data_IF_642981006109
#
_entry.id   IF_642981006109
#
_cell.length_a   1.000
_cell.length_b   1.000
_cell.length_c   1.000
_cell.angle_alpha   90.00
_cell.angle_beta   90.00
_cell.angle_gamma   90.00
#
_symmetry.space_group_name_H-M   'P 1'
#
loop_
_entity.id
_entity.type
_entity.pdbx_description
1 polymer ?
#
# COMPACT_ATOMS: atom_id res chain seq x y z
N UNK A 1 -7.85 2.02 4.31
CA UNK A 1 -7.25 2.56 5.08
C UNK A 1 -8.56 3.30 5.92
N UNK A 2 -8.15 3.96 7.52
CA UNK A 2 -9.34 4.27 8.67
C UNK A 2 -9.54 3.08 9.50
N UNK A 3 -9.84 1.78 8.94
CA UNK A 3 -10.35 0.65 9.65
C UNK A 3 -9.59 -0.37 8.65
N UNK A 4 -9.46 -0.30 8.08
CA UNK A 4 -8.73 -1.37 7.06
C UNK A 4 -7.14 -1.07 6.53
N UNK A 5 -6.20 -1.95 6.01
CA UNK A 5 -5.43 -1.80 5.19
C UNK A 5 -5.56 -3.02 4.04
N UNK A 6 -4.52 -2.08 2.99
CA UNK A 6 -4.19 -2.72 1.38
C UNK A 6 -2.64 -3.39 1.60
N UNK A 7 -2.52 -4.91 0.95
CA UNK A 7 -1.52 -5.14 0.93
C UNK A 7 -1.27 -5.20 -0.47
N UNK A 8 0.14 -5.69 -1.53
CA UNK A 8 0.50 -6.10 -2.76
C UNK A 8 1.76 -7.04 -1.92
N UNK A 9 1.83 -8.00 -2.81
CA UNK A 9 2.36 -9.33 -2.06
C UNK A 9 3.01 -10.25 -3.56
N UNK A 10 4.02 -10.44 -3.50
CA UNK A 10 4.60 -11.27 -4.92
C UNK A 10 4.60 -12.49 -3.82
N UNK A 11 3.80 -13.73 -4.23
CA UNK A 11 3.57 -15.05 -3.64
C UNK A 11 4.91 -15.70 -4.47
N UNK A 12 6.17 -16.44 -3.77
CA UNK A 12 6.98 -17.45 -4.48
C UNK A 12 5.74 -19.02 -4.94
N UNK A 13 6.36 -19.96 -5.26
CA UNK A 13 6.02 -21.35 -5.47
C UNK A 13 5.67 -22.38 -4.00
N UNK A 14 6.29 -21.91 -3.02
CA UNK A 14 5.78 -22.37 -1.75
C UNK A 14 5.24 -21.67 -1.04
N UNK A 15 4.50 -20.48 -1.00
CA UNK A 15 4.70 -19.62 -0.32
C UNK A 15 2.34 -19.42 -0.21
N UNK A 16 2.10 -19.93 1.41
CA UNK A 16 0.79 -19.69 1.73
C UNK A 16 0.38 -18.42 2.37
N UNK A 17 -0.41 -18.25 1.27
CA UNK A 17 -1.38 -16.83 1.63
C UNK A 17 -2.33 -16.80 2.71
N UNK A 18 -3.07 -17.74 2.95
CA UNK A 18 -3.81 -18.24 4.02
C UNK A 18 -3.09 -18.14 5.34
N UNK A 19 -2.18 -19.02 5.39
CA UNK A 19 -0.72 -19.15 6.88
C UNK A 19 -0.29 -17.59 7.10
N UNK A 20 0.12 -16.85 6.27
CA UNK A 20 0.61 -15.62 5.56
C UNK A 20 0.08 -14.64 6.53
N UNK A 21 -1.40 -14.41 6.21
CA UNK A 21 -2.64 -13.59 6.64
C UNK A 21 -3.25 -13.62 8.21
N UNK A 22 -3.19 -14.91 8.36
CA UNK A 22 -3.49 -15.58 10.05
C UNK A 22 -2.40 -14.95 10.64
N UNK A 23 -0.96 -15.03 10.53
CA UNK A 23 -0.39 -15.21 11.48
C UNK A 23 0.08 -13.31 11.32
N UNK A 24 -0.14 -12.86 10.59
CA UNK A 24 -0.14 -11.56 10.67
C UNK A 24 -1.10 -10.73 11.85
N UNK A 25 -2.51 -11.07 10.88
CA UNK A 25 -3.79 -10.61 11.81
C UNK A 25 -3.79 -11.30 13.38
N UNK A 26 -2.98 -12.64 13.61
CA UNK A 26 -3.19 -13.16 14.75
C UNK A 26 -2.25 -11.65 15.51
N UNK A 27 -0.82 -11.86 15.25
CA UNK A 27 0.01 -10.91 15.84
C UNK A 27 -0.36 -9.60 16.08
N UNK A 28 -1.25 -9.09 15.46
CA UNK A 28 -1.67 -7.66 15.31
C UNK A 28 -2.72 -7.56 16.71
N UNK A 29 -3.70 -9.00 16.84
CA UNK A 29 -4.43 -8.78 17.72
C UNK A 29 -3.92 -8.71 18.88
N UNK A 30 -2.89 -9.72 19.19
CA UNK A 30 -2.29 -9.94 20.28
C UNK A 30 -1.71 -8.77 20.87
N UNK A 31 -1.09 -7.74 19.99
CA UNK A 31 -0.56 -6.20 20.23
C UNK A 31 -1.64 -5.27 21.05
N UNK A 32 -2.83 -5.16 20.07
CA UNK A 32 -3.76 -4.18 20.03
C UNK A 32 -4.47 -4.99 21.28
N UNK A 33 -4.58 -6.16 21.54
CA UNK A 33 -5.29 -6.35 22.94
C UNK A 33 -4.40 -5.91 24.07
N UNK A 34 -3.17 -6.28 23.92
CA UNK A 34 -2.29 -5.61 25.26
C UNK A 34 -2.50 -5.02 25.52
N UNK A 35 -2.05 -3.75 24.36
CA UNK A 35 -2.22 -2.46 24.41
C UNK A 35 -2.98 -1.75 24.50
N UNK A 36 -4.37 -2.38 24.32
CA UNK A 36 -5.49 -1.27 24.68
C UNK A 36 -6.38 -1.83 25.49
N UNK A 37 -5.94 -3.05 26.59
CA UNK A 37 -6.63 -4.04 27.25
C UNK A 37 -8.05 -4.38 26.76
N UNK A 38 -7.97 -4.92 25.30
CA UNK A 38 -8.97 -5.02 24.29
C UNK A 38 -9.95 -6.25 24.51
N UNK A 39 -11.35 -7.03 24.52
CA UNK A 39 -11.99 -8.63 24.72
C UNK A 39 -13.21 -8.30 23.13
N UNK A 40 -12.79 -9.10 22.27
CA UNK A 40 -13.34 -9.53 21.38
C UNK A 40 -13.29 -9.89 19.83
N UNK A 41 -13.84 -9.17 19.16
CA UNK A 41 -13.31 -9.49 17.93
C UNK A 41 -12.74 -8.13 16.81
N UNK A 42 -11.41 -8.05 16.99
CA UNK A 42 -10.74 -6.96 16.06
C UNK A 42 -11.55 -7.05 14.53
N UNK A 43 -11.24 -8.11 14.29
CA UNK A 43 -11.24 -8.14 12.41
C UNK A 43 -12.55 -8.01 12.37
N UNK A 44 -13.36 -7.36 11.06
CA UNK A 44 -14.47 -7.64 10.47
C UNK A 44 -14.77 -8.94 9.54
N UNK A 45 -13.89 -9.65 9.67
CA UNK A 45 -13.88 -11.16 8.75
C UNK A 45 -12.49 -11.49 7.59
N UNK A 46 -12.87 -11.99 7.21
CA UNK A 46 -11.48 -12.92 6.60
C UNK A 46 -11.22 -11.46 5.58
N UNK A 47 -9.52 -11.95 5.03
CA UNK A 47 -9.08 -10.79 4.47
C UNK A 47 -9.41 -10.93 2.60
N UNK A 48 -9.40 -10.14 1.97
CA UNK A 48 -9.46 -10.36 0.73
C UNK A 48 -8.59 -10.28 0.06
N UNK A 49 -8.31 -11.07 -1.27
CA UNK A 49 -7.81 -11.60 -2.36
C UNK A 49 -8.16 -10.98 -3.06
N UNK A 50 -7.26 -10.69 -4.51
CA UNK A 50 -7.44 -10.76 -5.61
C UNK A 50 -5.81 -10.75 -6.37
N UNK A 51 -6.30 -12.08 -7.56
CA UNK A 51 -4.67 -12.04 -8.42
C UNK A 51 -4.42 -11.17 -9.24
N UNK A 52 -3.20 -10.81 -9.53
CA UNK A 52 -2.81 -9.98 -10.22
C UNK A 52 -2.01 -10.62 -11.18
N UNK A 53 -1.88 -11.09 -12.49
CA UNK A 53 -1.74 -12.34 -13.75
C UNK A 53 -0.93 -11.07 -14.50
N UNK A 54 -1.58 -9.80 -14.74
CA UNK A 54 -0.98 -9.03 -15.15
C UNK A 54 0.07 -7.72 -15.26
N UNK A 55 1.61 -8.41 -15.48
CA UNK A 55 2.75 -7.47 -14.70
C UNK A 55 2.91 -6.29 -14.91
N UNK A 56 2.48 -5.26 -16.19
CA UNK A 56 2.39 -3.52 -16.58
C UNK A 56 0.91 -3.17 -15.71
N UNK A 57 0.15 -4.30 -15.40
CA UNK A 57 -0.78 -4.04 -14.06
C UNK A 57 -0.07 -3.51 -12.38
N UNK A 58 0.37 -4.32 -12.31
CA UNK A 58 1.10 -3.96 -10.91
C UNK A 58 1.58 -2.43 -10.60
N UNK A 59 1.99 -1.47 -10.99
CA UNK A 59 2.24 -0.50 -10.77
C UNK A 59 0.63 0.50 -10.77
N UNK A 60 -0.08 0.31 -11.20
CA UNK A 60 -1.48 0.99 -11.31
C UNK A 60 -1.98 0.05 -10.15
N UNK A 61 -2.10 -0.70 -9.64
CA UNK A 61 -2.42 -2.05 -8.65
C UNK A 61 -1.53 -0.96 -6.89
N UNK A 62 -0.61 -0.72 -7.27
CA UNK A 62 0.29 0.08 -6.22
C UNK A 62 -0.01 1.84 -5.78
N UNK A 63 -0.41 2.01 -6.84
CA UNK A 63 -0.69 3.60 -7.36
C UNK A 63 -2.71 3.66 -6.82
N UNK A 64 -3.27 2.81 -6.77
CA UNK A 64 -4.49 2.95 -6.35
C UNK A 64 -4.30 2.87 -5.01
N UNK A 65 -3.44 1.59 -4.52
CA UNK A 65 -3.24 1.14 -3.18
C UNK A 65 -2.89 2.57 -2.01
N UNK A 66 -2.20 3.62 -3.34
CA UNK A 66 -1.39 4.42 -2.45
C UNK A 66 -2.22 5.73 -2.26
N UNK A 67 -3.08 6.10 -3.54
CA UNK A 67 -4.32 6.73 -3.38
C UNK A 67 -5.57 6.79 -2.97
N UNK A 68 -5.61 5.71 -1.59
CA UNK A 68 -6.63 5.18 -0.63
C UNK A 68 -6.70 6.56 0.30
N UNK A 69 -6.02 6.81 1.28
CA UNK A 69 -6.17 7.75 2.03
C UNK A 69 -6.49 8.97 1.51
N UNK A 70 -6.04 9.58 0.23
CA UNK A 70 -7.15 10.71 -0.42
C UNK A 70 -8.54 10.35 -0.66
N UNK A 71 -8.34 9.20 -1.36
CA UNK A 71 -9.85 8.84 -1.74
C UNK A 71 -10.96 9.01 -0.88
N UNK A 72 -10.43 8.57 0.75
CA UNK A 72 -11.30 8.56 1.44
C UNK A 72 -11.48 9.89 2.40
N UNK A 73 -10.65 10.68 1.99
CA UNK A 73 -10.59 11.87 2.87
C UNK A 73 -9.56 11.80 3.66
N UNK A 74 -8.88 10.96 3.96
CA UNK A 74 -7.79 11.23 5.41
C UNK A 74 -6.67 11.97 5.42
N UNK A 75 -6.32 12.36 3.52
CA UNK A 75 -5.36 12.95 3.42
C UNK A 75 -5.05 13.91 2.51
N UNK A 76 -4.68 15.49 2.04
CA UNK A 76 -5.22 15.72 0.83
C UNK A 76 -3.96 15.51 -0.43
N UNK A 77 -3.04 15.12 0.13
CA UNK A 77 -1.96 13.92 -0.73
C UNK A 77 -1.45 12.70 -0.02
N UNK A 78 -0.82 11.87 -1.05
CA UNK A 78 -0.64 10.52 -0.58
C UNK A 78 0.83 10.84 0.12
N UNK A 79 1.62 11.84 -0.29
CA UNK A 79 2.75 11.88 0.55
C UNK A 79 2.64 11.96 2.25
N UNK A 80 1.43 12.20 2.46
CA UNK A 80 1.05 12.71 3.66
C UNK A 80 0.62 11.78 4.67
N UNK A 81 0.39 10.78 3.67
CA UNK A 81 0.17 9.43 4.78
C UNK A 81 0.88 8.28 4.61
N UNK A 82 1.22 8.35 6.36
CA UNK A 82 2.69 7.61 6.63
C UNK A 82 2.72 6.35 6.35
N UNK A 83 1.69 6.07 6.71
CA UNK A 83 1.59 4.19 6.32
C UNK A 83 1.26 3.71 4.96
N UNK A 84 2.31 4.40 3.94
CA UNK A 84 1.80 3.45 2.65
C UNK A 84 3.52 3.57 1.96
N UNK A 85 3.55 3.05 1.04
CA UNK A 85 4.94 2.96 0.23
C UNK A 85 4.91 4.08 -0.63
N UNK A 86 4.38 5.36 -1.01
CA UNK A 86 4.13 6.38 -1.68
C UNK A 86 5.37 7.20 -1.18
N UNK A 87 5.99 7.29 -0.19
CA UNK A 87 7.13 8.02 -0.03
C UNK A 87 8.51 7.52 -0.31
N UNK A 88 8.28 6.01 -0.10
CA UNK A 88 9.86 5.22 -0.56
C UNK A 88 9.78 5.53 -1.83
N UNK A 89 8.93 5.44 -3.10
CA UNK A 89 9.20 5.29 -4.59
C UNK A 89 8.89 6.89 -4.94
N UNK A 90 8.41 7.57 -4.23
CA UNK A 90 8.18 9.23 -4.81
C UNK A 90 9.71 10.25 -4.28
N UNK A 91 10.20 9.63 -2.87
CA UNK A 91 10.83 10.23 -2.56
C UNK A 91 11.84 9.77 -2.08
N UNK A 92 12.53 8.56 -2.32
CA UNK A 92 13.33 7.60 -1.62
C UNK A 92 13.81 7.38 0.03
N UNK A 93 12.82 7.53 0.40
CA UNK A 93 12.49 7.39 1.68
C UNK A 93 12.89 6.02 2.36
N UNK A 94 13.84 5.20 2.54
CA UNK A 94 13.94 4.08 3.21
C UNK A 94 13.44 3.54 3.66
N UNK A 95 12.69 2.59 3.53
CA UNK A 95 11.72 1.58 4.17
C UNK A 95 12.14 -0.17 4.11
N UNK A 96 12.43 -0.49 5.36
CA UNK A 96 12.75 -2.09 5.11
C UNK A 96 12.02 -3.04 4.82
N UNK A 97 11.11 -2.99 4.84
CA UNK A 97 9.13 -3.23 4.59
C UNK A 97 9.17 -3.35 3.22
N UNK A 98 9.39 -2.84 2.31
CA UNK A 98 9.22 -2.80 1.01
C UNK A 98 10.32 -3.87 0.09
N UNK A 99 10.25 -4.39 -0.54
CA UNK A 99 10.66 -5.38 -1.99
C UNK A 99 10.09 -4.22 -2.93
N UNK A 100 11.04 -3.62 -3.40
CA UNK A 100 11.16 -2.80 -5.12
C UNK A 100 10.21 -3.23 -5.93
N UNK A 101 8.86 -2.86 -6.31
CA UNK A 101 8.37 -3.14 -7.68
C UNK A 101 9.59 -3.07 -8.72
N UNK A 102 9.57 -4.32 -9.98
CA UNK A 102 10.31 -4.13 -10.95
C UNK A 102 9.46 -3.38 -12.03
N UNK A 103 8.68 -2.64 -12.04
CA UNK A 103 8.49 -1.86 -12.78
C UNK A 103 8.40 -0.74 -12.61
N UNK A 104 9.05 -0.01 -10.88
CA UNK A 104 9.25 0.80 -10.67
C UNK A 104 10.88 1.27 -11.10
N UNK A 105 11.87 0.51 -10.96
CA UNK A 105 12.58 0.50 -12.13
C UNK A 105 12.76 0.28 -13.56
N UNK A 106 11.69 0.30 -14.29
CA UNK A 106 11.34 0.45 -15.70
C UNK A 106 10.86 1.89 -16.01
N UNK A 107 10.29 2.63 -14.71
CA UNK A 107 10.23 4.06 -15.42
C UNK A 107 11.59 4.51 -15.29
N UNK A 108 12.50 4.77 -14.77
CA UNK A 108 14.14 4.96 -15.47
C UNK A 108 14.92 4.77 -14.99
N UNK A 109 16.27 4.30 -15.63
CA UNK A 109 17.10 4.24 -14.93
C UNK A 109 18.19 5.12 -13.78
N UNK A 110 18.32 6.55 -13.98
CA UNK A 110 18.36 7.47 -13.15
C UNK A 110 17.28 7.39 -11.64
N UNK A 111 17.89 6.91 -10.62
CA UNK A 111 16.36 7.87 -9.48
C UNK A 111 16.05 8.81 -8.94
N UNK A 112 16.69 10.01 -9.27
CA UNK A 112 15.67 10.94 -9.27
C UNK A 112 15.25 11.39 -10.71
N UNK A 113 15.32 10.83 -11.93
CA UNK A 113 14.34 10.94 -12.51
C UNK A 113 13.45 9.64 -12.57
N UNK A 114 13.36 8.50 -12.04
CA UNK A 114 12.43 7.77 -11.42
C UNK A 114 11.41 8.31 -10.25
N UNK A 115 11.99 8.69 -9.86
CA UNK A 115 11.14 9.52 -8.66
C UNK A 115 10.12 10.39 -8.99
N UNK A 116 10.26 11.18 -9.71
CA UNK A 116 10.02 12.64 -10.67
C UNK A 116 8.64 12.14 -11.66
N UNK A 117 9.46 10.85 -12.37
CA UNK A 117 8.37 9.70 -13.22
C UNK A 117 7.56 9.23 -12.29
N UNK A 118 7.37 8.80 -11.25
CA UNK A 118 6.36 8.25 -10.18
C UNK A 118 5.89 9.02 -9.95
N UNK A 119 6.34 10.59 -9.48
CA UNK A 119 5.14 11.82 -8.84
C UNK A 119 4.06 11.80 -9.95
N UNK A 120 4.35 12.33 -11.22
CA UNK A 120 3.86 12.47 -12.05
C UNK A 120 2.34 11.42 -12.41
N UNK A 121 2.88 10.47 -12.12
CA UNK A 121 2.11 9.04 -12.13
C UNK A 121 0.63 9.05 -11.62
N UNK A 122 0.68 10.61 -10.27
CA UNK A 122 -0.36 10.98 -9.96
C UNK A 122 -0.97 12.21 -9.80
N UNK A 123 -0.38 13.23 -10.98
CA UNK A 123 -1.11 14.38 -10.92
C UNK A 123 -2.41 14.57 -11.29
N UNK A 124 -2.32 14.08 -12.16
CA UNK A 124 -3.91 13.77 -12.77
C UNK A 124 -5.05 13.23 -11.50
N UNK A 125 -5.21 12.51 -11.29
CA UNK A 125 -5.51 11.90 -10.40
C UNK A 125 -5.84 12.72 -8.98
N UNK A 126 -5.02 13.07 -8.23
CA UNK A 126 -4.74 13.99 -7.56
C UNK A 126 -5.70 15.56 -7.77
N UNK A 127 -5.43 15.95 -8.65
CA UNK A 127 -5.89 17.18 -9.38
C UNK A 127 -7.95 16.90 -9.20
N UNK A 128 -7.87 15.64 -9.72
CA UNK A 128 -9.18 15.17 -10.32
C UNK A 128 -9.92 15.12 -8.71
N UNK A 129 -9.11 14.34 -7.78
CA UNK A 129 -9.88 14.21 -6.39
C UNK A 129 -10.11 15.34 -5.65
N UNK A 130 -9.37 16.23 -5.45
CA UNK A 130 -9.07 17.84 -4.58
C UNK A 130 -10.63 18.71 -5.29
N UNK A 131 -10.94 18.59 -6.50
CA UNK A 131 -12.35 19.24 -7.43
C UNK A 131 -13.29 18.85 -6.93
N UNK A 132 -13.50 17.80 -6.12
CA UNK A 132 -14.38 16.90 -5.82
C UNK A 132 -14.72 16.99 -4.24
N UNK A 133 -14.31 17.31 -3.71
CA UNK A 133 -14.24 18.47 -2.28
C UNK A 133 -15.53 19.63 -1.83
#
# INVERSE_FOLDING_TARGET
MGNHHHLMLSLGQESNLPRFMKRVNLQYFFYYRYHRSYSGHLWQGRYKSKLILNYPYLLQCGKYIELNPVSVGLTVSPKDYEFSSYRFYAFGQKDDLIDINPYYLELNTDQAARQLNYQDLFVDEIAEKNIKI
#
